data_IF_243555016579
#
_entry.id   IF_243555016579
#
_cell.length_a   1.000
_cell.length_b   1.000
_cell.length_c   1.000
_cell.angle_alpha   90.00
_cell.angle_beta   90.00
_cell.angle_gamma   90.00
#
_symmetry.space_group_name_H-M   'P 1'
#
loop_
_entity.id
_entity.type
_entity.pdbx_description
1 polymer ?
#
# COMPACT_ATOMS: atom_id res chain seq x y z
N UNK A 1 -0.12 -16.71 -21.23
CA UNK A 1 -0.58 -15.24 -21.94
C UNK A 1 -1.38 -16.27 -23.28
N UNK A 2 -2.17 -15.34 -24.01
CA UNK A 2 -2.91 -14.95 -24.76
C UNK A 2 -2.10 -15.72 -26.37
N UNK A 3 -3.04 -16.77 -26.91
CA UNK A 3 -2.35 -17.31 -28.11
C UNK A 3 -1.98 -16.37 -28.76
N UNK A 4 -2.95 -15.10 -29.43
CA UNK A 4 -2.85 -14.29 -29.97
C UNK A 4 -2.50 -12.62 -29.90
N UNK A 5 -1.71 -12.81 -28.56
CA UNK A 5 -1.44 -11.84 -28.05
C UNK A 5 0.16 -10.49 -28.82
N UNK A 6 -0.45 -9.69 -29.25
CA UNK A 6 0.63 -8.65 -29.73
C UNK A 6 0.58 -7.50 -28.59
N UNK A 7 1.66 -7.45 -28.28
CA UNK A 7 1.76 -6.39 -27.00
C UNK A 7 2.17 -5.11 -27.37
N UNK A 8 2.37 -4.93 -28.68
CA UNK A 8 1.99 -3.42 -29.77
C UNK A 8 0.58 -3.32 -29.97
N UNK A 9 -0.04 -4.33 -29.85
CA UNK A 9 -1.88 -4.33 -30.32
C UNK A 9 -2.93 -4.95 -29.30
N UNK A 10 -2.57 -5.00 -28.00
CA UNK A 10 -3.53 -5.59 -27.42
C UNK A 10 -5.23 -5.46 -27.65
N UNK A 11 -6.30 -6.30 -27.53
CA UNK A 11 -7.52 -6.17 -27.77
C UNK A 11 -8.41 -5.67 -26.55
N UNK A 12 -9.04 -4.85 -26.57
CA UNK A 12 -9.91 -4.34 -25.25
C UNK A 12 -10.50 -6.05 -24.53
N UNK A 13 -10.61 -6.83 -24.85
CA UNK A 13 -11.20 -7.94 -24.20
C UNK A 13 -9.49 -8.10 -23.24
N UNK A 14 -8.47 -8.49 -23.97
CA UNK A 14 -7.27 -8.86 -23.45
C UNK A 14 -7.14 -7.66 -22.33
N UNK A 15 -7.35 -6.32 -22.56
CA UNK A 15 -7.03 -5.40 -21.53
C UNK A 15 -7.91 -5.21 -20.27
N UNK A 16 -8.90 -6.15 -21.00
CA UNK A 16 -10.19 -6.30 -19.68
C UNK A 16 -9.94 -7.43 -19.10
N UNK A 17 -9.61 -8.13 -19.53
CA UNK A 17 -9.44 -9.62 -18.78
C UNK A 17 -8.02 -9.30 -17.70
N UNK A 18 -6.92 -8.24 -18.25
CA UNK A 18 -5.96 -7.94 -17.48
C UNK A 18 -6.62 -6.84 -16.02
N UNK A 19 -7.29 -6.08 -16.54
CA UNK A 19 -7.83 -5.27 -15.33
C UNK A 19 -8.55 -6.10 -14.74
N UNK A 20 -8.87 -7.50 -14.73
CA UNK A 20 -9.76 -8.71 -14.06
C UNK A 20 -8.93 -9.61 -13.05
N UNK A 21 -7.76 -9.43 -14.14
CA UNK A 21 -6.69 -10.34 -13.16
C UNK A 21 -5.79 -9.18 -12.26
N UNK A 22 -5.94 -7.96 -12.22
CA UNK A 22 -5.17 -6.80 -11.11
C UNK A 22 -6.37 -7.12 -9.67
N UNK A 23 -5.66 -6.98 -8.45
CA UNK A 23 -6.08 -6.09 -7.57
C UNK A 23 -6.61 -7.63 -6.47
N UNK A 24 -7.00 -7.90 -5.50
CA UNK A 24 -7.42 -8.37 -4.10
C UNK A 24 -7.80 -9.92 -4.44
N UNK A 25 -7.74 -10.63 -3.79
CA UNK A 25 -8.80 -11.78 -3.70
C UNK A 25 -8.96 -12.16 -2.12
N UNK A 26 -10.19 -12.71 -1.62
CA UNK A 26 -10.00 -13.32 -0.57
C UNK A 26 -10.96 -14.28 -0.57
N UNK A 27 -10.13 -15.25 -0.31
CA UNK A 27 -10.71 -16.59 -0.10
C UNK A 27 -11.05 -17.34 1.51
N UNK A 28 -11.74 -17.85 1.18
CA UNK A 28 -11.63 -18.86 2.74
C UNK A 28 -11.05 -19.79 2.33
N UNK A 29 -10.69 -20.62 3.54
CA UNK A 29 -9.51 -22.03 3.44
C UNK A 29 -10.28 -22.75 4.56
N UNK A 30 -10.26 -23.78 4.11
CA UNK A 30 -10.37 -25.18 5.43
C UNK A 30 -9.43 -26.01 5.88
N UNK A 31 -9.14 -25.94 6.85
CA UNK A 31 -8.10 -26.59 7.66
C UNK A 31 -8.14 -27.99 8.01
N UNK A 32 -7.55 -29.13 6.98
CA UNK A 32 -7.73 -30.14 7.52
C UNK A 32 -6.72 -30.28 9.21
N UNK A 33 -7.66 -30.67 10.39
CA UNK A 33 -7.29 -30.30 11.88
C UNK A 33 -5.94 -31.60 12.20
N UNK A 34 -5.74 -33.41 11.27
CA UNK A 34 -4.71 -33.49 11.56
C UNK A 34 -3.36 -33.54 10.81
N UNK A 35 -3.44 -33.27 9.63
CA UNK A 35 -2.16 -32.19 8.48
C UNK A 35 -2.24 -31.23 8.66
N UNK A 36 -2.72 -30.09 8.75
CA UNK A 36 -2.87 -28.94 9.21
C UNK A 36 -2.85 -28.31 7.06
N UNK A 37 -3.43 -29.40 6.65
CA UNK A 37 -3.70 -29.07 4.73
C UNK A 37 -4.46 -28.00 4.69
N UNK A 38 -4.31 -26.74 4.32
CA UNK A 38 -5.59 -25.97 4.02
C UNK A 38 -5.91 -26.24 2.40
N UNK A 39 -7.12 -25.91 2.08
CA UNK A 39 -8.01 -26.44 0.65
C UNK A 39 -8.96 -25.30 1.00
N UNK A 40 -9.17 -24.78 -0.43
CA UNK A 40 -9.70 -23.34 -0.70
C UNK A 40 -11.59 -24.01 -0.68
N UNK A 41 -12.35 -23.11 -0.38
CA UNK A 41 -13.51 -23.80 -0.47
C UNK A 41 -14.32 -22.32 -1.24
N UNK A 42 -14.24 -23.05 -2.11
CA UNK A 42 -14.93 -22.03 -4.20
C UNK A 42 -16.18 -21.61 -3.61
N UNK A 43 -17.20 -21.79 -2.70
CA UNK A 43 -18.62 -21.25 -2.94
C UNK A 43 -18.42 -20.77 -1.39
N UNK A 44 -17.68 -20.26 -1.01
CA UNK A 44 -17.87 -19.19 0.53
C UNK A 44 -18.41 -18.20 0.37
N UNK A 45 -19.00 -17.52 0.92
CA UNK A 45 -19.62 -16.29 0.84
C UNK A 45 -19.01 -15.14 1.35
N UNK A 46 -17.65 -15.19 2.01
CA UNK A 46 -16.78 -14.55 2.25
C UNK A 46 -15.71 -14.18 1.00
N UNK A 47 -15.81 -15.18 0.19
CA UNK A 47 -15.12 -15.18 -0.95
C UNK A 47 -15.44 -13.95 -2.12
N UNK A 48 -14.41 -13.20 -2.20
CA UNK A 48 -14.70 -11.99 -2.67
C UNK A 48 -13.06 -11.85 -4.07
N UNK A 49 -13.33 -11.11 -5.20
CA UNK A 49 -12.12 -10.21 -6.11
C UNK A 49 -12.95 -9.15 -6.33
N UNK A 50 -11.37 -8.01 -5.54
CA UNK A 50 -11.45 -6.74 -5.99
C UNK A 50 -10.59 -6.65 -7.09
N UNK A 51 -11.09 -5.64 -8.25
CA UNK A 51 -10.08 -5.87 -9.39
C UNK A 51 -9.70 -4.23 -10.00
N UNK A 52 -9.23 -4.12 -10.79
CA UNK A 52 -9.19 -2.67 -11.66
C UNK A 52 -9.71 -1.55 -11.45
N UNK A 53 -11.26 -2.36 -11.53
CA UNK A 53 -12.29 -1.54 -11.93
C UNK A 53 -13.16 -1.29 -10.80
N UNK A 54 -13.10 -2.34 -9.40
CA UNK A 54 -13.77 -2.22 -8.27
C UNK A 54 -13.78 -0.75 -7.03
N UNK A 55 -14.74 -0.66 -6.89
CA UNK A 55 -14.64 0.52 -6.05
C UNK A 55 -13.98 0.73 -4.49
N UNK A 56 -12.91 1.50 -4.65
CA UNK A 56 -12.43 2.39 -3.40
C UNK A 56 -12.73 3.98 -2.84
N UNK A 57 -12.97 3.70 -1.52
CA UNK A 57 -12.96 5.18 -0.92
C UNK A 57 -11.94 5.71 -0.20
N UNK A 58 -12.02 6.70 -0.84
CA UNK A 58 -9.86 7.66 -0.25
C UNK A 58 -10.45 7.89 1.30
N UNK A 59 -9.55 7.88 2.22
CA UNK A 59 -10.01 8.81 2.75
C UNK A 59 -8.52 9.28 4.06
N UNK A 60 -8.65 10.23 4.76
CA UNK A 60 -7.48 10.73 5.33
C UNK A 60 -7.74 12.08 4.46
N UNK A 61 -6.25 13.45 4.33
CA UNK A 61 -6.60 14.47 4.43
C UNK A 61 -6.48 15.27 2.97
N UNK A 62 -6.18 14.29 1.73
CA UNK A 62 -6.04 14.28 0.60
C UNK A 62 -7.46 14.00 -0.09
N UNK A 63 -8.81 12.96 0.36
CA UNK A 63 -9.80 13.01 -0.09
C UNK A 63 -11.12 14.47 -0.18
N UNK A 64 -11.29 13.95 -0.92
CA UNK A 64 -11.95 16.11 -1.99
C UNK A 64 -11.43 16.81 -2.15
N UNK A 65 -9.15 16.88 -1.79
CA UNK A 65 -8.83 17.50 -2.86
C UNK A 65 -9.24 17.88 -3.98
N UNK A 66 -8.28 19.28 -4.61
CA UNK A 66 -8.58 19.31 -6.31
C UNK A 66 -7.63 18.13 -6.88
N UNK A 67 -6.47 17.84 -5.99
CA UNK A 67 -5.27 16.61 -6.70
C UNK A 67 -6.23 15.33 -6.84
N UNK A 68 -7.35 15.12 -6.52
CA UNK A 68 -7.94 13.96 -6.88
C UNK A 68 -9.27 13.44 -7.25
N UNK A 69 -10.16 14.45 -7.96
CA UNK A 69 -11.32 14.94 -8.57
C UNK A 69 -10.43 14.90 -10.20
N UNK A 70 -11.45 14.14 -11.00
CA UNK A 70 -11.39 13.58 -12.08
C UNK A 70 -12.58 13.43 -12.61
N UNK A 71 -12.92 13.49 -14.16
CA UNK A 71 -13.95 14.28 -14.78
C UNK A 71 -15.11 13.24 -14.23
N UNK A 72 -14.84 11.79 -13.53
CA UNK A 72 -15.45 10.43 -13.17
C UNK A 72 -16.24 10.89 -11.61
N UNK A 73 -15.16 11.31 -11.12
CA UNK A 73 -14.92 11.89 -9.62
C UNK A 73 -15.23 13.05 -9.15
N UNK A 74 -15.75 13.83 -9.42
CA UNK A 74 -16.09 15.01 -9.59
C UNK A 74 -16.03 15.30 -7.84
N UNK A 75 -16.32 14.69 -6.62
CA UNK A 75 -15.64 14.65 -5.61
C UNK A 75 -14.66 14.29 -4.69
N UNK A 76 -13.58 13.36 -5.42
CA UNK A 76 -12.36 13.03 -5.59
C UNK A 76 -12.23 12.14 -4.23
N UNK A 77 -13.61 11.63 -4.01
CA UNK A 77 -13.61 10.14 -2.66
C UNK A 77 -13.96 9.11 -2.90
N UNK A 78 -14.03 8.76 -4.33
CA UNK A 78 -14.40 7.29 -4.82
C UNK A 78 -13.14 7.04 -5.84
N UNK A 79 -12.54 5.64 -5.65
CA UNK A 79 -11.60 5.31 -6.41
C UNK A 79 -11.96 4.02 -7.50
N UNK A 80 -11.73 3.84 -8.62
CA UNK A 80 -12.14 2.87 -9.34
C UNK A 80 -10.93 2.36 -9.49
N UNK A 81 -10.51 0.98 -8.67
CA UNK A 81 -9.46 0.07 -8.40
C UNK A 81 -8.54 0.54 -7.89
N UNK A 82 -7.47 -1.05 -7.53
CA UNK A 82 -6.15 -1.25 -6.91
C UNK A 82 -5.28 -1.40 -8.14
N UNK A 83 -4.32 -0.92 -7.64
CA UNK A 83 -3.52 -1.45 -8.60
C UNK A 83 -1.75 -1.91 -8.44
N UNK A 84 -1.61 -3.16 -9.03
CA UNK A 84 -0.12 -3.40 -8.27
C UNK A 84 0.36 -3.52 -6.72
N UNK A 85 -0.77 -4.44 -6.03
CA UNK A 85 -0.81 -4.57 -4.72
C UNK A 85 0.46 -5.44 -4.49
N UNK A 86 1.26 -4.96 -3.73
CA UNK A 86 2.36 -5.97 -3.56
C UNK A 86 2.52 -6.16 -2.24
N UNK A 87 2.88 -6.58 -1.48
CA UNK A 87 3.01 -6.80 -0.01
C UNK A 87 2.00 -6.29 0.86
N UNK A 88 2.17 -6.12 2.16
CA UNK A 88 0.70 -5.93 3.39
C UNK A 88 0.78 -6.05 4.54
N UNK A 89 0.31 -6.09 5.11
CA UNK A 89 0.10 -6.61 6.79
C UNK A 89 -1.32 -6.97 7.45
N UNK A 90 -1.53 -7.50 8.44
CA UNK A 90 -2.96 -7.99 9.30
C UNK A 90 -2.60 -6.62 10.68
N UNK A 91 -3.96 -5.73 10.28
CA UNK A 91 -4.20 -5.14 11.55
C UNK A 91 -4.63 -5.96 12.87
N UNK A 92 -4.15 -5.46 14.20
CA UNK A 92 -4.93 -6.05 15.29
C UNK A 92 -6.43 -5.66 15.59
N UNK A 93 -7.01 -4.98 14.54
CA UNK A 93 -8.44 -4.72 14.62
C UNK A 93 -9.24 -5.70 13.37
N UNK A 94 -8.50 -6.49 12.96
CA UNK A 94 -9.08 -7.80 11.93
C UNK A 94 -9.28 -7.13 10.48
N UNK A 95 -8.59 -6.06 9.76
CA UNK A 95 -8.21 -5.90 8.31
C UNK A 95 -7.04 -6.50 8.14
N UNK A 96 -6.67 -5.80 6.54
CA UNK A 96 -5.94 -6.31 6.18
C UNK A 96 -5.51 -5.02 5.08
N UNK A 97 -4.08 -4.89 4.88
CA UNK A 97 -3.38 -3.87 4.35
C UNK A 97 -2.67 -3.78 3.25
N UNK A 98 -2.39 -3.57 1.90
CA UNK A 98 -1.74 -3.52 0.96
C UNK A 98 -0.99 -2.64 0.11
N UNK A 99 -0.16 -2.51 -0.20
CA UNK A 99 0.55 -1.73 -0.68
C UNK A 99 0.61 -1.58 -2.19
N UNK A 100 -0.30 -0.81 -2.36
CA UNK A 100 0.24 -0.09 -4.17
C UNK A 100 1.59 0.82 -4.16
N UNK A 101 2.44 -0.36 -5.26
CA UNK A 101 3.89 -0.61 -5.11
C UNK A 101 4.03 0.49 -6.46
N UNK A 102 4.28 -0.53 -7.70
CA UNK A 102 4.65 0.16 -8.92
C UNK A 102 2.99 0.59 -9.99
N UNK A 103 2.30 1.51 -9.59
CA UNK A 103 1.55 1.93 -9.76
C UNK A 103 1.43 3.09 -11.05
N UNK A 104 2.61 3.27 -11.06
CA UNK A 104 3.16 4.39 -12.16
C UNK A 104 3.69 3.79 -13.37
N UNK A 105 3.53 2.51 -13.22
CA UNK A 105 3.87 2.08 -14.68
C UNK A 105 2.24 1.43 -15.60
N UNK A 106 1.07 2.47 -15.15
CA UNK A 106 -0.27 2.29 -15.82
C UNK A 106 -1.04 2.91 -16.23
N UNK A 107 0.06 4.42 -16.11
CA UNK A 107 -0.58 5.66 -16.37
C UNK A 107 0.36 6.28 -17.75
N UNK A 108 -0.12 6.71 -18.84
CA UNK A 108 0.84 7.51 -20.18
C UNK A 108 0.69 8.69 -20.35
N UNK A 109 1.60 9.28 -20.83
CA UNK A 109 1.48 10.99 -21.21
C UNK A 109 1.91 11.44 -19.79
N UNK A 110 2.35 10.98 -18.99
CA UNK A 110 2.61 12.54 -17.97
C UNK A 110 3.55 13.16 -17.84
N UNK A 111 3.55 14.61 -17.35
CA UNK A 111 4.01 15.91 -17.75
C UNK A 111 4.31 16.99 -16.63
N UNK A 112 3.84 16.43 -15.39
CA UNK A 112 4.19 17.23 -14.26
C UNK A 112 5.77 16.73 -13.29
N UNK A 113 6.03 17.69 -12.76
CA UNK A 113 7.32 17.72 -12.20
C UNK A 113 6.96 16.28 -11.09
N UNK A 114 5.66 16.41 -10.27
CA UNK A 114 5.37 14.91 -9.64
C UNK A 114 5.20 13.64 -10.84
N UNK A 115 4.61 13.75 -11.81
CA UNK A 115 4.69 12.48 -12.81
C UNK A 115 6.53 11.80 -12.76
N UNK A 116 7.29 13.03 -13.21
CA UNK A 116 8.85 12.58 -13.24
C UNK A 116 9.15 12.34 -12.04
N UNK A 117 9.18 12.91 -11.03
CA UNK A 117 9.45 11.96 -9.65
C UNK A 117 9.03 10.77 -9.44
N UNK A 118 7.96 10.42 -9.77
CA UNK A 118 7.04 8.62 -9.36
C UNK A 118 7.41 8.11 -10.64
N UNK A 119 7.99 8.32 -11.50
CA UNK A 119 8.66 7.64 -12.79
C UNK A 119 7.63 7.31 -13.66
N UNK A 120 6.37 8.30 -13.92
CA UNK A 120 5.46 8.32 -14.80
C UNK A 120 6.07 8.75 -16.02
N UNK A 121 5.74 7.73 -17.06
CA UNK A 121 6.51 8.34 -18.49
C UNK A 121 5.80 9.78 -19.46
N UNK A 122 6.31 9.93 -20.36
CA UNK A 122 5.68 10.97 -21.12
C UNK A 122 5.19 10.59 -22.65
N UNK A 123 5.09 9.30 -22.76
CA UNK A 123 4.57 8.37 -23.73
C UNK A 123 3.71 7.14 -23.10
N UNK A 124 3.04 6.91 -24.36
CA UNK A 124 2.59 5.27 -24.26
C UNK A 124 2.97 4.29 -23.75
N UNK A 125 2.03 3.24 -22.35
CA UNK A 125 2.62 2.65 -21.28
C UNK A 125 2.91 1.20 -22.59
N UNK A 126 3.59 0.39 -21.51
CA UNK A 126 3.69 -0.60 -22.36
C UNK A 126 2.41 -1.97 -22.28
N UNK A 127 1.60 -1.25 -21.42
CA UNK A 127 0.30 -2.18 -21.47
C UNK A 127 -0.96 -1.91 -22.29
N UNK A 128 -0.69 -0.34 -22.86
CA UNK A 128 -1.70 0.01 -23.83
C UNK A 128 -3.19 0.66 -23.55
N UNK A 129 -3.21 0.39 -22.22
CA UNK A 129 -4.50 0.20 -21.43
C UNK A 129 -4.90 1.78 -21.31
N UNK A 130 -4.12 2.54 -21.91
CA UNK A 130 -4.77 4.16 -21.90
C UNK A 130 -5.28 3.88 -23.47
N UNK A 131 -5.90 3.58 -24.56
CA UNK A 131 -6.06 3.27 -25.65
C UNK A 131 -7.46 2.61 -25.41
N UNK A 132 -7.95 2.22 -24.11
CA UNK A 132 -9.31 1.85 -23.97
C UNK A 132 -9.81 2.30 -22.87
N UNK A 133 -8.93 2.98 -22.40
CA UNK A 133 -9.66 3.94 -20.86
C UNK A 133 -9.16 5.39 -20.47
N UNK A 134 -9.26 5.97 -20.73
CA UNK A 134 -9.00 7.38 -20.52
C UNK A 134 -8.59 7.96 -19.12
N UNK A 135 -8.61 6.50 -17.85
CA UNK A 135 -8.19 7.48 -17.08
C UNK A 135 -7.09 7.09 -16.83
N UNK A 136 -6.36 6.17 -17.93
CA UNK A 136 -4.81 5.60 -17.61
C UNK A 136 -3.90 6.65 -18.74
N UNK A 137 -4.86 7.50 -19.41
CA UNK A 137 -3.91 8.68 -20.14
C UNK A 137 -4.07 10.01 -19.05
N UNK A 138 -2.52 10.11 -18.75
CA UNK A 138 -2.63 11.80 -18.34
C UNK A 138 -2.83 13.07 -18.51
N UNK A 139 -3.39 12.96 -20.37
CA UNK A 139 -2.91 14.49 -21.15
C UNK A 139 -4.43 14.15 -20.88
N UNK A 140 -5.42 13.31 -20.21
CA UNK A 140 -6.57 13.14 -20.45
C UNK A 140 -7.71 13.57 -18.86
N UNK A 141 -6.95 12.33 -18.12
CA UNK A 141 -7.29 12.53 -16.84
C UNK A 141 -6.22 12.64 -15.82
N UNK A 142 -5.31 13.71 -15.94
CA UNK A 142 -4.00 14.59 -15.00
C UNK A 142 -4.16 13.82 -13.73
N UNK A 143 -5.36 14.01 -13.07
CA UNK A 143 -5.22 13.71 -11.79
C UNK A 143 -5.65 11.98 -11.64
N UNK A 144 -5.80 11.54 -12.83
CA UNK A 144 -6.09 9.76 -12.22
C UNK A 144 -5.04 9.07 -11.41
N UNK A 145 -3.54 9.02 -11.92
CA UNK A 145 -2.51 8.76 -10.78
C UNK A 145 -1.99 9.20 -9.18
N UNK A 146 -2.91 10.69 -9.20
CA UNK A 146 -2.43 11.17 -7.65
C UNK A 146 -3.91 10.19 -6.90
N UNK A 147 -4.82 9.47 -7.49
CA UNK A 147 -5.24 8.17 -6.94
C UNK A 147 -5.16 7.08 -6.66
N UNK A 148 -4.08 6.48 -6.98
CA UNK A 148 -2.87 5.80 -6.52
C UNK A 148 -1.96 5.82 -5.90
N UNK A 149 -0.94 4.52 -5.49
CA UNK A 149 0.19 4.80 -4.91
C UNK A 149 0.01 4.56 -2.94
N UNK A 150 -1.16 4.25 -2.84
CA UNK A 150 -1.52 4.49 -1.18
C UNK A 150 -1.80 3.22 -0.39
N UNK A 151 -1.67 3.12 0.92
CA UNK A 151 -1.92 1.61 1.22
C UNK A 151 -3.98 1.84 1.22
N UNK A 152 -3.87 0.55 1.16
CA UNK A 152 -5.39 0.01 0.41
C UNK A 152 -5.65 -1.13 2.00
N UNK A 153 -6.82 -0.57 2.64
CA UNK A 153 -7.27 -1.17 3.62
C UNK A 153 -8.92 -2.50 3.27
N UNK A 154 -8.72 -3.28 3.54
CA UNK A 154 -9.77 -4.20 2.87
C UNK A 154 -10.04 -5.45 4.54
N UNK A 155 -11.23 -5.68 4.25
CA UNK A 155 -12.06 -6.07 5.77
C UNK A 155 -12.34 -7.32 5.04
N UNK A 156 -11.90 -8.53 5.22
CA UNK A 156 -12.15 -9.96 4.50
C UNK A 156 -13.33 -10.59 5.30
N UNK A 157 -14.05 -9.85 6.45
CA UNK A 157 -14.68 -10.35 7.04
C UNK A 157 -16.50 -10.48 6.44
N UNK A 158 -16.54 -8.77 6.06
CA UNK A 158 -17.38 -8.29 5.60
C UNK A 158 -17.27 -7.97 3.69
N UNK A 159 -18.03 -9.15 2.77
CA UNK A 159 -17.79 -9.24 1.63
C UNK A 159 -18.43 -8.31 0.71
N UNK A 160 -19.29 -7.14 1.45
CA UNK A 160 -19.90 -5.79 0.74
C UNK A 160 -18.92 -4.67 1.29
N UNK A 161 -18.48 -4.72 2.14
CA UNK A 161 -17.53 -3.43 2.42
C UNK A 161 -16.93 -2.67 1.32
N UNK A 162 -16.67 -1.48 1.20
CA UNK A 162 -16.08 -1.08 0.06
C UNK A 162 -14.77 -0.48 0.59
N UNK A 163 -13.62 -0.67 0.36
CA UNK A 163 -12.05 -0.72 1.29
C UNK A 163 -11.75 0.83 1.19
N UNK A 164 -10.73 0.49 1.72
CA UNK A 164 -10.11 2.27 1.74
C UNK A 164 -8.75 2.47 1.14
N UNK A 165 -8.43 3.48 0.63
CA UNK A 165 -7.19 4.04 0.59
C UNK A 165 -6.98 5.19 1.88
N UNK A 166 -5.51 4.79 2.00
CA UNK A 166 -6.10 5.98 3.27
C UNK A 166 -4.26 7.19 2.98
N UNK A 167 -4.94 8.38 2.70
CA UNK A 167 -4.11 8.92 2.42
C UNK A 167 -3.15 9.82 3.27
N UNK A 168 -3.78 9.37 4.30
CA UNK A 168 -2.73 9.62 5.78
C UNK A 168 -1.19 8.89 5.75
N UNK A 169 -1.35 7.88 5.11
CA UNK A 169 -0.09 7.15 5.31
C UNK A 169 0.80 7.48 4.19
N UNK A 170 0.70 8.87 3.16
CA UNK A 170 1.63 9.42 2.17
C UNK A 170 1.20 8.22 1.17
N UNK A 171 1.74 9.12 -0.03
CA UNK A 171 1.90 8.52 -1.77
C UNK A 171 3.18 8.41 -1.69
N UNK A 172 3.32 6.53 -2.13
CA UNK A 172 4.76 6.32 -2.35
C UNK A 172 4.39 5.17 -3.65
N UNK A 173 5.84 4.18 -3.41
CA UNK A 173 5.68 2.93 -4.24
C UNK A 173 5.58 1.56 -2.95
N UNK A 174 4.48 1.62 -2.58
CA UNK A 174 4.10 0.67 -0.89
C UNK A 174 4.50 -0.98 -1.44
N UNK A 175 5.47 -1.05 -0.48
CA UNK A 175 6.11 -3.00 -0.45
C UNK A 175 4.85 -2.99 0.52
N UNK A 176 5.24 -2.50 1.69
CA UNK A 176 4.73 -3.23 3.29
C UNK A 176 4.19 -2.85 3.79
N UNK A 177 2.58 -2.37 4.72
CA UNK A 177 2.65 -1.60 6.02
C UNK A 177 2.75 -2.58 7.33
N UNK A 178 3.03 -2.66 7.91
CA UNK A 178 3.54 -3.48 8.99
C UNK A 178 3.18 -2.73 10.41
N UNK A 179 1.94 -3.05 10.85
CA UNK A 179 1.08 -2.98 11.85
C UNK A 179 1.88 -2.91 13.57
N UNK A 180 2.07 -1.82 14.07
CA UNK A 180 2.51 -2.18 16.13
C UNK A 180 1.81 -1.19 16.55
N UNK A 181 1.58 -1.08 17.66
CA UNK A 181 0.87 -0.42 18.69
C UNK A 181 1.39 0.02 19.69
N UNK A 182 1.40 1.12 19.82
CA UNK A 182 2.35 2.13 21.06
C UNK A 182 1.69 1.95 22.38
N UNK A 183 2.64 1.80 23.14
CA UNK A 183 1.70 1.41 24.57
C UNK A 183 0.80 2.32 24.93
N UNK A 184 0.30 3.49 24.69
CA UNK A 184 -0.50 4.14 24.81
C UNK A 184 -2.17 3.58 23.62
N UNK A 185 -1.82 2.52 22.68
CA UNK A 185 -3.15 1.92 22.65
C UNK A 185 -3.17 2.85 20.93
N UNK A 186 -2.09 3.50 20.14
CA UNK A 186 -2.69 4.02 18.79
C UNK A 186 -1.95 3.55 17.85
N UNK A 187 -1.99 2.98 16.53
CA UNK A 187 -1.63 2.43 15.78
C UNK A 187 -0.21 3.23 15.00
N UNK A 188 0.79 2.27 14.97
CA UNK A 188 1.97 2.50 14.33
C UNK A 188 1.97 2.19 12.73
N UNK A 189 2.29 2.17 11.71
CA UNK A 189 2.37 1.95 10.52
C UNK A 189 3.65 1.97 9.62
N UNK A 190 4.63 0.82 9.68
CA UNK A 190 6.19 1.04 8.95
C UNK A 190 5.84 0.46 7.48
N UNK A 191 6.72 1.51 6.56
CA UNK A 191 6.37 1.52 5.13
C UNK A 191 7.62 1.39 4.59
N UNK A 192 8.15 0.70 3.51
CA UNK A 192 9.42 1.28 3.02
C UNK A 192 8.77 1.54 0.90
N UNK A 193 9.19 2.39 0.67
CA UNK A 193 9.40 3.27 -0.83
C UNK A 193 9.90 1.82 -1.64
N UNK A 194 9.63 1.07 -2.41
CA UNK A 194 10.49 0.03 -3.27
C UNK A 194 10.97 0.92 -4.45
N UNK A 195 11.83 1.87 -4.18
CA UNK A 195 12.68 2.15 -5.53
C UNK A 195 14.15 2.35 -4.88
N UNK A 196 15.01 2.61 -6.11
CA UNK A 196 16.26 2.64 -5.48
C UNK A 196 16.82 4.17 -5.20
N UNK A 197 16.96 4.78 -4.24
CA UNK A 197 17.31 5.57 -3.37
C UNK A 197 16.10 6.42 -2.86
N UNK A 198 15.03 5.65 -2.53
CA UNK A 198 13.86 6.14 -1.96
C UNK A 198 13.88 5.96 -0.40
N UNK A 199 12.80 5.84 0.04
CA UNK A 199 12.92 6.24 1.69
C UNK A 199 12.28 4.98 2.35
N UNK A 200 12.48 4.97 3.75
CA UNK A 200 11.50 4.54 4.94
C UNK A 200 10.80 5.62 5.81
N UNK A 201 9.52 5.05 5.94
CA UNK A 201 8.24 6.13 6.31
C UNK A 201 7.64 4.90 7.64
N UNK A 202 7.08 5.91 8.54
CA UNK A 202 6.35 5.49 9.98
C UNK A 202 5.67 6.67 9.99
N UNK A 203 4.16 5.68 9.59
CA UNK A 203 2.80 6.72 10.53
C UNK A 203 2.72 6.43 11.69
N UNK A 204 2.20 7.66 12.65
CA UNK A 204 2.03 7.65 14.18
C UNK A 204 0.11 7.95 13.69
N UNK A 205 -0.96 6.67 13.86
CA UNK A 205 -2.51 7.83 14.15
C UNK A 205 -2.28 7.96 15.46
N UNK A 206 -3.03 9.43 15.47
CA UNK A 206 -3.76 10.51 16.84
C UNK A 206 -4.78 8.99 17.48
N UNK A 207 -5.46 8.50 17.04
CA UNK A 207 -6.79 7.68 17.63
C UNK A 207 -6.14 6.46 18.22
N UNK A 208 -6.52 6.16 19.27
CA UNK A 208 -6.81 4.71 20.04
C UNK A 208 -7.51 3.74 19.87
N UNK A 209 -6.88 2.66 19.36
CA UNK A 209 -7.78 1.21 19.18
C UNK A 209 -8.82 1.00 20.39
N UNK A 210 -10.08 0.76 19.88
CA UNK A 210 -11.16 -0.19 20.75
C UNK A 210 -11.15 -1.46 20.48
N UNK A 211 -11.11 -2.01 22.09
CA UNK A 211 -10.80 -3.86 22.14
C UNK A 211 -12.20 -3.79 21.78
N UNK A 212 -12.85 -5.18 21.84
CA UNK A 212 -13.65 -6.13 21.44
C UNK A 212 -14.68 -6.14 19.97
N UNK A 213 -15.52 -6.67 19.88
CA UNK A 213 -15.97 -6.98 18.28
C UNK A 213 -17.91 -6.48 17.74
N UNK A 214 -17.67 -5.22 19.45
CA UNK A 214 -18.96 -4.33 19.15
C UNK A 214 -18.76 -4.06 17.78
N UNK A 215 -20.42 -3.54 16.82
CA UNK A 215 -20.64 -2.52 15.45
C UNK A 215 -19.35 -1.21 15.87
N UNK A 216 -19.94 -0.44 16.86
CA UNK A 216 -19.21 0.82 17.13
C UNK A 216 -17.56 0.24 17.49
N UNK A 217 -17.30 -0.18 18.19
CA UNK A 217 -15.59 -0.74 18.24
C UNK A 217 -15.34 -0.67 17.03
N UNK A 218 -15.33 -1.67 16.19
CA UNK A 218 -15.36 -1.60 14.78
C UNK A 218 -15.30 -0.86 13.84
N UNK A 219 -16.55 -0.14 13.39
CA UNK A 219 -16.16 1.60 12.79
C UNK A 219 -15.29 2.34 13.03
N UNK A 220 -15.16 2.52 14.74
CA UNK A 220 -14.27 3.28 15.32
C UNK A 220 -13.01 2.99 14.74
N UNK A 221 -12.71 1.40 14.68
CA UNK A 221 -11.39 1.04 14.51
C UNK A 221 -11.02 1.01 12.78
N UNK A 222 -12.38 1.21 11.64
CA UNK A 222 -11.73 1.61 10.45
C UNK A 222 -11.20 2.88 10.41
N UNK A 223 -11.01 3.93 11.37
CA UNK A 223 -11.01 4.97 10.97
C UNK A 223 -9.62 5.76 11.87
N UNK A 224 -9.20 4.63 12.25
CA UNK A 224 -7.33 5.25 12.61
C UNK A 224 -6.23 4.92 11.92
N UNK A 225 -6.49 4.95 10.36
CA UNK A 225 -5.57 5.34 9.85
C UNK A 225 -6.00 6.55 9.09
N UNK A 226 -6.57 7.18 9.15
CA UNK A 226 -7.54 8.49 8.54
C UNK A 226 -6.98 10.29 9.01
N UNK A 227 -6.39 9.79 10.34
CA UNK A 227 -5.36 10.79 10.44
C UNK A 227 -4.36 10.50 11.94
N UNK A 228 -3.10 11.11 11.78
CA UNK A 228 -1.74 10.79 12.33
C UNK A 228 -0.43 11.88 11.90
N UNK A 229 0.54 11.21 11.91
CA UNK A 229 1.61 12.09 11.44
C UNK A 229 2.23 11.22 10.75
N UNK A 230 2.76 11.50 9.62
CA UNK A 230 3.88 10.62 8.90
C UNK A 230 4.94 11.55 8.89
N UNK A 231 6.18 10.16 9.33
CA UNK A 231 7.64 10.40 9.31
C UNK A 231 8.21 9.91 8.70
N UNK A 232 9.45 10.43 7.80
CA UNK A 232 10.49 9.59 7.05
C UNK A 232 11.13 9.64 7.49
N UNK A 233 12.81 8.77 7.37
CA UNK A 233 13.55 7.96 8.27
C UNK A 233 14.80 8.46 7.86
N UNK A 234 15.76 9.25 8.96
CA UNK A 234 16.64 9.69 8.03
C UNK A 234 18.15 9.00 8.55
N UNK A 235 18.75 7.87 7.79
CA UNK A 235 19.19 7.07 8.30
C UNK A 235 20.73 7.41 8.11
N UNK A 236 21.69 6.87 9.30
CA UNK A 236 22.52 7.28 9.38
C UNK A 236 23.66 5.29 9.79
N UNK A 237 25.05 5.20 9.46
CA UNK A 237 25.35 3.86 9.58
C UNK A 237 26.91 3.91 9.91
N UNK A 238 27.40 3.17 10.57
CA UNK A 238 28.44 3.66 12.05
C UNK A 238 29.54 2.29 11.13
N UNK A 239 29.69 1.59 10.23
CA UNK A 239 30.24 0.83 9.60
C UNK A 239 32.35 1.33 9.96
N UNK A 240 32.65 0.59 9.77
CA UNK A 240 34.66 0.67 10.48
C UNK A 240 34.91 0.89 8.87
N UNK A 241 36.11 1.87 8.54
CA UNK A 241 36.82 1.95 7.12
C UNK A 241 37.04 0.91 6.60
N UNK A 242 37.41 -0.10 7.51
CA UNK A 242 38.05 -0.98 6.87
C UNK A 242 36.97 -2.29 6.22
N UNK A 243 35.37 -2.41 6.36
CA UNK A 243 34.55 -3.29 5.81
C UNK A 243 33.50 -2.58 5.02
N UNK A 244 34.12 -1.29 4.22
CA UNK A 244 33.01 -0.83 3.98
C UNK A 244 33.49 -0.85 2.27
N UNK A 245 32.67 -2.16 1.90
CA UNK A 245 32.73 -2.51 0.26
C UNK A 245 31.75 -1.09 -0.81
N UNK A 246 30.78 -0.49 0.32
CA UNK A 246 30.39 0.59 -0.17
C UNK A 246 31.01 1.92 -1.13
N UNK A 247 30.42 2.32 -2.28
CA UNK A 247 30.84 3.58 -2.40
C UNK A 247 30.85 4.88 -1.58
N UNK A 248 32.34 5.74 -1.36
CA UNK A 248 32.38 6.66 -0.53
C UNK A 248 30.76 7.12 -0.41
N UNK A 249 29.92 7.35 -1.29
CA UNK A 249 28.64 7.79 -1.28
C UNK A 249 27.83 7.13 0.01
N UNK A 250 27.75 6.25 0.62
CA UNK A 250 27.40 5.42 1.66
C UNK A 250 27.98 5.49 2.95
N UNK A 251 28.77 6.27 3.30
CA UNK A 251 29.64 6.81 4.50
C UNK A 251 29.06 7.61 5.61
N UNK A 252 28.18 7.46 6.03
CA UNK A 252 27.51 8.03 7.36
C UNK A 252 26.81 6.91 8.39
N UNK A 253 27.03 7.32 9.52
CA UNK A 253 27.07 6.50 11.09
C UNK A 253 25.53 6.29 11.77
N UNK A 254 25.13 5.19 12.32
CA UNK A 254 23.82 5.23 12.52
C UNK A 254 23.64 5.34 14.04
N UNK A 255 22.49 6.38 14.37
CA UNK A 255 21.64 6.92 15.22
C UNK A 255 20.25 7.32 14.45
N UNK A 256 19.31 6.50 15.06
CA UNK A 256 18.01 7.15 15.15
C UNK A 256 17.92 8.06 15.69
N UNK A 257 18.69 9.41 15.38
CA UNK A 257 17.64 10.56 15.58
C UNK A 257 16.59 11.24 14.77
N UNK A 258 15.31 10.62 14.93
CA UNK A 258 14.47 11.63 14.66
C UNK A 258 14.33 12.87 14.75
N UNK A 259 14.51 13.89 14.31
CA UNK A 259 14.63 15.34 14.78
C UNK A 259 13.36 15.38 15.45
N UNK A 260 13.28 14.91 16.68
CA UNK A 260 12.15 15.74 17.56
C UNK A 260 13.11 16.79 18.53
N UNK A 261 12.58 17.91 18.46
CA UNK A 261 12.77 18.61 19.65
C UNK A 261 11.68 18.08 20.84
N UNK A 262 12.85 17.60 21.50
CA UNK A 262 11.63 16.72 22.87
C UNK A 262 11.39 15.32 22.60
N UNK A 263 11.95 14.49 22.74
CA UNK A 263 11.78 13.49 23.60
C UNK A 263 12.39 11.69 22.73
N UNK A 264 13.18 11.36 23.78
CA UNK A 264 13.90 10.03 23.69
C UNK A 264 13.05 8.79 23.23
N UNK A 265 13.22 7.66 22.34
CA UNK A 265 12.91 6.28 22.02
C UNK A 265 13.52 5.31 22.98
N UNK A 266 12.54 4.37 23.54
CA UNK A 266 12.20 3.56 24.49
C UNK A 266 13.52 2.90 23.84
N UNK A 267 14.46 2.09 24.40
CA UNK A 267 15.39 1.35 23.74
C UNK A 267 14.88 -0.20 23.41
N UNK A 268 15.79 -0.63 22.42
CA UNK A 268 15.21 -2.23 21.74
C UNK A 268 15.18 -2.90 22.80
N UNK A 269 14.66 -3.99 23.00
CA UNK A 269 14.41 -5.84 23.98
C UNK A 269 15.72 -5.98 23.93
N UNK A 270 16.50 -6.47 24.79
CA UNK A 270 17.51 -7.40 24.04
C UNK A 270 16.80 -9.06 23.39
N UNK A 271 17.83 -9.18 22.55
CA UNK A 271 18.04 -10.49 22.01
C UNK A 271 17.73 -12.07 22.52
N UNK A 272 16.85 -12.49 22.09
CA UNK A 272 16.37 -13.64 23.13
C UNK A 272 17.67 -14.49 22.89
N UNK A 273 17.67 -15.25 24.37
CA UNK A 273 18.90 -16.50 24.03
C UNK A 273 18.92 -17.39 22.80
N UNK A 274 20.13 -17.34 22.89
CA UNK A 274 20.21 -18.49 21.61
C UNK A 274 20.25 -20.08 22.47
N UNK A 275 19.22 -20.94 22.35
CA UNK A 275 19.29 -22.19 22.60
C UNK A 275 20.72 -22.71 21.97
N UNK A 276 21.81 -23.22 22.51
CA UNK A 276 22.58 -23.76 22.30
C UNK A 276 21.67 -25.24 22.58
N UNK A 277 21.66 -25.97 21.79
CA UNK A 277 22.00 -27.47 22.00
C UNK A 277 23.13 -28.22 21.91
N UNK A 278 23.11 -28.26 23.47
CA UNK A 278 24.61 -29.45 23.47
C UNK A 278 23.86 -31.19 23.01
N UNK A 279 24.40 -31.55 22.21
CA UNK A 279 24.30 -33.05 21.88
C UNK A 279 24.32 -33.98 23.28
#
# INVERSE_FOLDING_TARGET
>A
MFRDYDPQNPTREQVEIAWAAHGLAVVAVEEERRTGKLTAVGRHHLNRRLTATSEFRLTGPVAGSDLVKTSADPRGSKVLGTLNNCSGGTTPWGTTLHGEENFNQYFANGSSATDKRYGIGTGATERKWERFDKRFDLAQEPNEAHRFGYVVELDPYDPDSTPRKHTALGRFKLEAATVRMTHDGRPVVYTGDDERFDYFYKFVGSKKMRHGNSRAAREHNLTLLDEGTLYVAKLTGDSPPSRSTAPASCRRTASSTAAVSGSRWPPPPPAAPSRTSTA
#
